data_IF_442936205915
#
_entry.id   IF_442936205915
#
_cell.length_a   1.000
_cell.length_b   1.000
_cell.length_c   1.000
_cell.angle_alpha   90.00
_cell.angle_beta   90.00
_cell.angle_gamma   90.00
#
_symmetry.space_group_name_H-M   'P 1'
#
loop_
_entity.id
_entity.type
_entity.pdbx_description
1 polymer ?
#
# COMPACT_ATOMS: atom_id res chain seq x y z
N UNK A 1 8.74 -38.10 -1.87
CA UNK A 1 9.15 -36.99 -3.26
C UNK A 1 10.45 -36.56 -3.03
N UNK A 2 10.94 -36.25 -4.50
CA UNK A 2 12.56 -35.89 -4.02
C UNK A 2 11.88 -34.56 -4.32
N UNK A 3 12.85 -32.94 -3.63
CA UNK A 3 13.07 -31.80 -4.08
C UNK A 3 14.25 -31.49 -5.51
N UNK A 4 13.42 -30.99 -6.48
CA UNK A 4 14.51 -30.24 -7.08
C UNK A 4 14.77 -29.11 -7.38
N UNK A 5 15.84 -28.70 -6.84
CA UNK A 5 15.84 -26.54 -6.29
C UNK A 5 17.81 -26.63 -7.20
N UNK A 6 17.33 -25.91 -8.07
CA UNK A 6 18.10 -25.61 -9.06
C UNK A 6 18.74 -24.45 -8.59
N UNK A 7 17.74 -23.38 -7.65
CA UNK A 7 18.47 -21.98 -7.33
C UNK A 7 18.01 -21.66 -5.79
N UNK A 8 18.40 -23.12 -5.41
CA UNK A 8 18.67 -22.36 -3.68
C UNK A 8 17.34 -22.35 -2.77
N UNK A 9 16.54 -21.94 -3.79
CA UNK A 9 15.21 -22.03 -3.02
C UNK A 9 14.87 -22.69 -1.36
N UNK A 10 15.35 -23.32 -1.52
CA UNK A 10 15.37 -23.93 0.07
C UNK A 10 16.29 -23.10 1.48
N UNK A 11 17.59 -22.73 0.71
CA UNK A 11 18.13 -22.10 1.41
C UNK A 11 17.57 -20.97 1.64
N UNK A 12 17.04 -20.59 0.45
CA UNK A 12 16.15 -18.84 0.61
C UNK A 12 15.23 -18.96 1.64
N UNK A 13 14.55 -19.77 1.47
CA UNK A 13 13.24 -20.14 2.52
C UNK A 13 13.98 -20.34 4.22
N UNK A 14 14.85 -20.99 4.39
CA UNK A 14 15.38 -21.42 5.40
C UNK A 14 16.11 -19.91 6.07
N UNK A 15 16.68 -18.97 4.81
CA UNK A 15 16.95 -17.80 5.51
C UNK A 15 15.88 -16.68 5.32
N UNK A 16 14.72 -17.33 4.85
CA UNK A 16 13.45 -16.22 5.30
C UNK A 16 13.60 -14.60 4.46
N UNK A 17 13.96 -14.66 3.04
CA UNK A 17 14.53 -14.24 1.94
C UNK A 17 13.71 -14.23 0.68
N UNK A 18 13.06 -12.84 -0.01
CA UNK A 18 12.27 -12.78 -1.31
C UNK A 18 13.68 -12.61 -2.32
N UNK A 19 13.67 -13.18 -2.94
CA UNK A 19 14.72 -13.25 -4.21
C UNK A 19 14.77 -13.11 -5.74
N UNK A 20 14.34 -12.61 -6.68
CA UNK A 20 14.99 -12.94 -7.56
C UNK A 20 15.31 -13.99 -8.47
N UNK A 21 14.93 -14.86 -8.97
CA UNK A 21 15.61 -15.92 -9.69
C UNK A 21 15.91 -14.88 -10.78
N UNK A 22 17.51 -15.05 -11.09
CA UNK A 22 18.36 -14.66 -11.87
C UNK A 22 18.71 -13.12 -12.17
N UNK A 23 19.10 -12.19 -13.33
CA UNK A 23 18.87 -10.57 -12.82
C UNK A 23 17.47 -10.10 -12.70
N UNK A 24 17.26 -9.49 -11.72
CA UNK A 24 15.97 -8.23 -11.03
C UNK A 24 15.09 -7.40 -12.26
N UNK A 25 16.97 -7.05 -12.85
CA UNK A 25 16.38 -5.84 -13.84
C UNK A 25 15.30 -6.37 -14.97
N UNK A 26 16.07 -7.44 -15.85
CA UNK A 26 15.71 -8.27 -16.70
C UNK A 26 14.01 -8.87 -16.09
N UNK A 27 14.07 -9.76 -15.26
CA UNK A 27 12.90 -10.26 -14.20
C UNK A 27 11.57 -9.03 -14.38
N UNK A 28 11.88 -7.89 -13.99
CA UNK A 28 11.02 -6.70 -13.72
C UNK A 28 10.57 -5.85 -15.07
N UNK A 29 11.91 -6.26 -16.16
CA UNK A 29 11.69 -5.49 -17.47
C UNK A 29 10.56 -6.39 -18.50
N UNK A 30 10.46 -7.78 -18.01
CA UNK A 30 9.45 -9.22 -18.65
C UNK A 30 7.87 -8.53 -18.30
N UNK A 31 8.25 -8.62 -16.96
CA UNK A 31 6.69 -8.44 -16.26
C UNK A 31 6.53 -7.17 -15.12
N UNK A 32 6.63 -6.22 -15.20
CA UNK A 32 6.64 -5.06 -13.86
C UNK A 32 5.78 -5.57 -12.85
N UNK A 33 4.69 -5.85 -13.11
CA UNK A 33 3.84 -6.09 -11.66
C UNK A 33 4.72 -7.55 -10.85
N UNK A 34 5.83 -7.94 -11.36
CA UNK A 34 6.70 -8.47 -10.32
C UNK A 34 7.42 -7.45 -9.33
N UNK A 35 7.57 -6.25 -9.20
CA UNK A 35 7.84 -5.46 -8.37
C UNK A 35 6.86 -5.76 -7.48
N UNK A 36 5.88 -5.57 -7.51
CA UNK A 36 4.91 -5.30 -6.40
C UNK A 36 4.71 -7.01 -6.09
N UNK A 37 4.31 -8.22 -6.37
CA UNK A 37 4.64 -9.15 -6.24
C UNK A 37 5.53 -9.82 -4.75
N UNK A 38 6.98 -9.34 -5.31
CA UNK A 38 8.21 -9.21 -4.43
C UNK A 38 7.60 -8.47 -3.41
N UNK A 39 6.90 -7.56 -3.02
CA UNK A 39 6.58 -6.97 -1.99
C UNK A 39 5.42 -7.74 -1.33
N UNK A 40 4.41 -8.11 -1.94
CA UNK A 40 3.14 -8.83 -1.18
C UNK A 40 4.12 -10.61 -1.06
N UNK A 41 4.96 -11.11 -1.45
CA UNK A 41 5.53 -11.92 -0.65
C UNK A 41 6.12 -11.57 0.39
N UNK A 42 6.89 -10.63 0.25
CA UNK A 42 7.81 -10.46 2.10
C UNK A 42 6.80 -9.93 2.76
N UNK A 43 5.84 -9.72 2.51
CA UNK A 43 4.14 -9.15 3.43
C UNK A 43 3.83 -10.34 3.81
N UNK A 44 3.15 -11.48 2.95
CA UNK A 44 2.78 -12.49 3.43
C UNK A 44 3.70 -13.44 3.71
N UNK A 45 5.01 -13.62 3.44
CA UNK A 45 5.59 -14.50 4.49
C UNK A 45 6.45 -13.67 5.16
N UNK A 46 6.55 -12.77 5.68
CA UNK A 46 7.26 -11.66 6.68
C UNK A 46 8.68 -12.30 6.52
N UNK A 47 9.26 -12.33 5.21
CA UNK A 47 10.83 -12.11 4.47
C UNK A 47 11.46 -11.24 4.37
N UNK A 48 12.57 -10.97 4.19
CA UNK A 48 13.37 -10.14 3.92
C UNK A 48 13.26 -9.85 2.23
N UNK A 49 13.20 -8.55 1.76
CA UNK A 49 13.02 -8.40 0.29
C UNK A 49 14.55 -8.09 0.10
N UNK A 50 15.07 -9.03 -0.56
CA UNK A 50 16.81 -8.91 -1.27
C UNK A 50 16.41 -9.08 -2.48
N UNK A 51 15.96 -7.80 -3.09
CA UNK A 51 15.97 -7.30 -4.23
C UNK A 51 15.42 -6.19 -4.40
N UNK A 52 16.58 -5.19 -5.28
CA UNK A 52 16.34 -3.54 -5.59
C UNK A 52 15.30 -3.89 -6.79
N UNK A 53 13.73 -3.03 -6.09
CA UNK A 53 13.00 -2.71 -7.15
C UNK A 53 13.68 -1.47 -8.01
N UNK A 54 14.40 -1.46 -9.14
CA UNK A 54 14.41 -0.24 -10.34
C UNK A 54 13.28 -0.14 -11.33
N UNK A 55 13.07 1.08 -11.93
CA UNK A 55 12.63 1.55 -12.71
C UNK A 55 10.90 1.04 -12.44
N UNK A 56 10.64 1.62 -11.34
CA UNK A 56 9.10 1.42 -10.75
C UNK A 56 8.05 2.49 -11.68
N UNK A 57 8.60 3.49 -12.72
CA UNK A 57 7.87 3.76 -12.85
C UNK A 57 6.84 3.07 -14.44
N UNK A 58 7.60 1.75 -14.77
CA UNK A 58 7.10 0.76 -15.56
C UNK A 58 6.02 -0.06 -15.08
N UNK A 59 5.39 0.33 -13.79
CA UNK A 59 3.86 -0.02 -13.48
C UNK A 59 3.06 0.77 -14.08
N UNK A 60 3.25 1.63 -15.48
CA UNK A 60 2.47 2.90 -15.85
C UNK A 60 1.95 1.88 -17.08
N UNK A 61 2.12 0.80 -17.65
CA UNK A 61 2.22 0.15 -18.52
C UNK A 61 1.09 -1.26 -17.91
N UNK A 62 1.29 -1.61 -16.91
CA UNK A 62 0.07 -2.62 -16.09
C UNK A 62 -1.15 -1.68 -15.83
N UNK A 63 -2.25 -2.63 -16.16
CA UNK A 63 -3.12 -2.50 -15.88
C UNK A 63 -4.13 -2.13 -14.38
N UNK A 64 -4.79 -1.13 -14.32
CA UNK A 64 -5.15 -0.58 -12.92
C UNK A 64 -5.51 -2.02 -12.49
N UNK A 65 -6.41 -3.18 -12.99
CA UNK A 65 -6.97 -4.08 -12.06
C UNK A 65 -6.14 -4.79 -12.06
N UNK A 66 -5.08 -5.67 -12.57
CA UNK A 66 -3.88 -6.14 -12.14
C UNK A 66 -3.20 -5.62 -10.85
N UNK A 67 -2.67 -4.08 -10.84
CA UNK A 67 -2.06 -2.96 -9.54
C UNK A 67 -3.02 -3.58 -8.41
N UNK A 68 -4.36 -2.87 -8.41
CA UNK A 68 -5.76 -3.17 -7.97
C UNK A 68 -5.34 -4.51 -7.07
N UNK A 69 -5.42 -5.89 -7.60
CA UNK A 69 -5.77 -7.28 -7.45
C UNK A 69 -4.19 -7.54 -6.25
N UNK A 70 -3.64 -7.11 -6.72
CA UNK A 70 -1.81 -6.72 -5.86
C UNK A 70 -2.08 -6.06 -4.96
N UNK A 71 -2.23 -4.52 -4.70
CA UNK A 71 -2.13 -3.81 -4.09
C UNK A 71 -3.67 -4.95 -2.75
N UNK A 72 -4.77 -5.42 -3.00
CA UNK A 72 -5.43 -5.98 -2.12
C UNK A 72 -5.12 -7.06 -1.58
N UNK A 73 -4.03 -7.88 -2.47
CA UNK A 73 -3.79 -9.02 -1.58
C UNK A 73 -2.37 -8.50 -0.72
N UNK A 74 -1.98 -7.71 -0.96
CA UNK A 74 -0.81 -6.28 -0.08
C UNK A 74 -1.65 -6.36 0.99
N UNK A 75 -2.41 -5.41 1.49
CA UNK A 75 -3.57 -4.90 2.43
C UNK A 75 -3.81 -5.97 3.25
N UNK A 76 -4.80 -7.07 2.84
CA UNK A 76 -5.23 -8.22 3.43
C UNK A 76 -4.00 -8.92 4.15
N UNK A 77 -2.65 -8.98 4.13
CA UNK A 77 -1.83 -9.74 4.65
C UNK A 77 -1.92 -9.18 6.31
N UNK A 78 -1.02 -10.24 7.03
CA UNK A 78 -0.51 -10.19 8.41
C UNK A 78 -0.16 -8.38 8.96
N UNK A 79 0.62 -8.22 8.09
CA UNK A 79 1.35 -7.10 7.85
C UNK A 79 1.23 -6.02 6.77
N UNK A 80 -0.01 -5.43 6.80
CA UNK A 80 -0.15 -4.42 5.67
C UNK A 80 0.47 -3.11 5.79
N UNK A 81 0.85 -2.39 6.83
CA UNK A 81 1.48 -1.21 7.14
C UNK A 81 3.20 -1.14 7.05
N UNK A 82 3.53 -2.52 6.62
CA UNK A 82 4.80 -2.73 6.22
C UNK A 82 5.05 -3.09 4.87
N UNK A 83 3.77 -3.38 4.28
CA UNK A 83 3.65 -3.63 2.17
C UNK A 83 3.41 -2.18 2.06
N UNK A 84 2.85 -1.74 2.68
CA UNK A 84 2.40 0.10 2.43
C UNK A 84 3.68 1.02 2.37
N UNK A 85 4.23 0.57 3.52
CA UNK A 85 6.11 1.26 3.52
C UNK A 85 6.72 1.05 2.72
N UNK A 86 6.98 -0.10 2.32
CA UNK A 86 7.38 -0.71 1.27
C UNK A 86 7.58 -0.33 -0.09
N UNK A 87 5.87 -0.04 -0.48
CA UNK A 87 5.36 0.45 -1.75
C UNK A 87 6.35 1.47 -1.71
N UNK A 88 6.03 2.52 -0.83
CA UNK A 88 6.54 3.81 -0.76
C UNK A 88 7.78 4.20 -0.77
N UNK A 89 8.72 2.83 -0.22
CA UNK A 89 10.10 3.32 -0.25
C UNK A 89 10.68 2.74 -1.76
N UNK A 90 10.10 2.17 -2.30
CA UNK A 90 10.95 1.99 -3.38
C UNK A 90 9.85 2.46 -4.47
N UNK A 91 9.43 3.37 -4.28
CA UNK A 91 8.61 4.20 -5.13
C UNK A 91 7.70 3.83 -6.17
N UNK A 92 6.87 2.84 -6.12
CA UNK A 92 5.76 1.84 -6.65
C UNK A 92 4.53 3.20 -5.96
N UNK A 93 4.30 3.24 -4.95
CA UNK A 93 3.35 4.11 -4.70
C UNK A 93 3.10 4.97 -5.25
N UNK A 94 4.30 5.72 -5.81
CA UNK A 94 3.80 7.09 -6.82
C UNK A 94 2.71 7.06 -7.88
N UNK A 95 3.16 5.31 -8.29
CA UNK A 95 1.93 5.06 -9.47
C UNK A 95 0.93 3.84 -9.20
N UNK A 96 0.59 3.76 -7.75
CA UNK A 96 -0.61 3.09 -7.57
C UNK A 96 -1.88 4.02 -6.92
N UNK A 97 -0.79 4.71 -5.63
CA UNK A 97 -1.45 5.84 -5.24
C UNK A 97 -1.10 7.04 -4.83
N UNK A 98 -0.52 8.19 -5.98
CA UNK A 98 0.35 8.83 -5.71
C UNK A 98 -0.10 9.98 -4.73
N UNK A 99 -1.74 10.09 -4.42
CA UNK A 99 -2.25 10.97 -3.50
C UNK A 99 -2.14 10.52 -1.95
N UNK A 100 -1.47 9.36 -1.40
CA UNK A 100 -0.88 8.90 -0.38
C UNK A 100 0.52 9.11 0.17
N UNK A 101 1.11 9.53 -1.29
CA UNK A 101 2.41 10.06 -0.96
C UNK A 101 2.78 11.52 0.20
N UNK A 102 1.17 12.25 -0.57
CA UNK A 102 1.16 13.42 0.07
C UNK A 102 0.65 13.59 1.30
N UNK A 103 0.39 12.71 2.62
CA UNK A 103 0.75 12.57 3.71
C UNK A 103 1.91 12.55 4.44
N UNK A 104 2.63 12.15 3.70
CA UNK A 104 4.55 12.47 4.25
C UNK A 104 4.85 14.12 4.31
N UNK A 105 3.95 14.47 3.87
CA UNK A 105 4.30 16.11 3.77
C UNK A 105 3.56 17.07 4.94
N UNK A 106 2.72 16.27 6.20
CA UNK A 106 2.18 17.05 6.87
C UNK A 106 2.40 16.36 8.30
N UNK A 107 2.90 17.22 9.34
CA UNK A 107 3.06 16.93 10.71
C UNK A 107 1.63 17.17 11.24
N UNK A 108 0.94 15.87 11.76
CA UNK A 108 -0.13 16.17 12.58
C UNK A 108 0.21 16.70 14.15
N UNK A 109 -0.54 18.02 14.38
CA UNK A 109 -0.66 19.05 15.03
C UNK A 109 -0.38 18.48 17.22
N UNK A 110 -0.41 19.25 17.43
CA UNK A 110 0.65 19.47 19.36
C UNK A 110 0.63 17.94 19.68
N UNK A 111 -0.31 17.32 19.89
CA UNK A 111 -0.17 15.80 20.37
C UNK A 111 0.45 14.70 19.67
N UNK A 112 0.72 14.89 18.35
CA UNK A 112 0.77 13.33 17.75
C UNK A 112 2.22 13.03 17.11
N UNK A 113 3.25 12.34 17.46
CA UNK A 113 4.23 12.28 17.16
C UNK A 113 4.76 11.88 15.80
N UNK A 114 3.86 11.38 14.95
CA UNK A 114 3.51 10.83 13.71
C UNK A 114 2.58 11.84 12.66
N UNK A 115 3.42 12.23 11.38
CA UNK A 115 3.04 12.63 10.56
C UNK A 115 2.10 12.09 9.72
N UNK A 116 0.54 12.63 8.95
CA UNK A 116 -0.42 11.67 8.50
C UNK A 116 -0.40 10.37 7.97
N UNK A 117 0.68 9.89 7.36
CA UNK A 117 1.06 9.13 6.63
C UNK A 117 1.21 8.01 7.52
N UNK A 118 1.98 8.29 8.55
CA UNK A 118 2.10 6.98 9.84
C UNK A 118 1.29 6.72 10.42
N UNK A 119 0.25 7.72 10.59
CA UNK A 119 -1.15 7.87 11.04
C UNK A 119 -1.65 6.48 10.65
N UNK A 120 -2.05 7.06 9.32
CA UNK A 120 -2.80 6.28 8.65
C UNK A 120 -2.17 4.70 8.30
N UNK A 121 -0.98 4.57 8.19
CA UNK A 121 -0.43 3.14 8.14
C UNK A 121 -0.62 2.39 9.05
N UNK A 122 -0.49 2.80 10.75
CA UNK A 122 -0.86 2.29 12.21
C UNK A 122 -2.60 2.17 11.74
N UNK A 123 -3.38 2.98 11.32
CA UNK A 123 -4.64 2.78 11.44
C UNK A 123 -5.02 1.10 10.78
N UNK A 124 -3.95 1.29 9.58
CA UNK A 124 -4.18 0.02 9.06
C UNK A 124 -3.86 -0.99 9.45
N UNK A 125 -3.03 -1.00 10.02
CA UNK A 125 -2.03 -2.44 10.76
C UNK A 125 -3.24 -2.37 11.97
N UNK A 126 -3.73 -1.43 12.79
CA UNK A 126 -5.16 -1.41 14.19
C UNK A 126 -6.08 -2.18 12.92
N UNK A 127 -6.55 -1.95 12.23
CA UNK A 127 -7.62 -1.82 11.54
C UNK A 127 -7.42 -3.67 11.28
N UNK A 128 -6.27 -4.26 10.77
CA UNK A 128 -6.37 -5.97 11.12
C UNK A 128 -6.77 -6.47 12.04
N UNK A 129 -6.85 -5.97 13.66
CA UNK A 129 -6.87 -6.65 15.00
C UNK A 129 -8.59 -6.96 15.00
N UNK A 130 -9.36 -6.07 14.58
CA UNK A 130 -10.55 -5.66 14.55
C UNK A 130 -11.07 -6.37 13.47
N UNK A 131 -10.70 -7.51 12.37
CA UNK A 131 -11.41 -7.59 11.47
C UNK A 131 -12.24 -8.72 11.37
N UNK A 132 -13.62 -8.81 11.71
CA UNK A 132 -14.38 -9.66 12.05
C UNK A 132 -14.87 -10.27 10.57
N UNK A 133 -14.10 -11.29 9.50
CA UNK A 133 -14.13 -12.00 8.29
C UNK A 133 -15.24 -11.93 7.68
N UNK A 134 -15.91 -10.71 7.94
CA UNK A 134 -16.88 -10.45 6.47
C UNK A 134 -17.17 -9.47 5.65
N UNK A 135 -16.06 -8.41 6.26
CA UNK A 135 -16.02 -6.80 5.87
C UNK A 135 -14.32 -6.72 5.55
N UNK A 136 -13.50 -7.59 5.38
CA UNK A 136 -11.95 -7.29 5.50
C UNK A 136 -11.19 -6.46 4.44
N UNK A 137 -11.49 -5.94 3.29
CA UNK A 137 -11.44 -5.08 2.06
C UNK A 137 -11.39 -3.95 2.45
N UNK A 138 -13.04 -3.65 2.73
CA UNK A 138 -14.18 -2.45 2.72
C UNK A 138 -13.12 -1.84 3.92
N UNK A 139 -13.15 -2.36 5.27
CA UNK A 139 -12.63 -1.96 6.23
C UNK A 139 -11.05 -1.26 5.95
N UNK A 140 -10.12 -2.17 5.37
CA UNK A 140 -8.81 -1.89 5.13
C UNK A 140 -8.35 -0.68 4.33
N UNK A 141 -9.58 -0.61 3.27
CA UNK A 141 -9.40 0.45 1.87
C UNK A 141 -9.65 1.99 2.70
N UNK A 142 -10.62 1.90 3.81
CA UNK A 142 -11.17 2.65 4.67
C UNK A 142 -10.50 2.94 5.48
N UNK A 143 -9.84 2.02 6.23
CA UNK A 143 -8.26 2.65 7.22
C UNK A 143 -7.41 2.83 6.00
N UNK A 144 -6.84 2.72 5.35
CA UNK A 144 -6.06 3.46 4.36
C UNK A 144 -6.51 4.40 3.96
N UNK A 145 -7.35 5.03 3.93
CA UNK A 145 -7.95 6.29 3.10
C UNK A 145 -8.79 7.17 3.47
N UNK A 146 -8.97 7.13 4.83
CA UNK A 146 -9.61 7.90 5.92
C UNK A 146 -9.10 9.29 5.85
N UNK A 147 -7.94 9.50 5.94
CA UNK A 147 -7.43 10.66 6.04
C UNK A 147 -6.10 11.10 5.03
N UNK A 148 -6.82 10.61 3.60
CA UNK A 148 -6.47 10.62 2.33
C UNK A 148 -6.22 12.62 1.53
N UNK A 149 -7.39 13.59 2.52
CA UNK A 149 -7.38 14.52 2.02
C UNK A 149 -6.92 15.60 3.26
N UNK A 150 -6.38 15.28 4.39
CA UNK A 150 -5.66 16.26 5.40
C UNK A 150 -4.81 17.29 4.15
N UNK A 151 -3.93 16.80 3.29
CA UNK A 151 -3.46 17.79 2.69
C UNK A 151 -4.13 18.74 1.89
N UNK A 152 -5.45 18.41 1.47
CA UNK A 152 -5.85 19.57 0.43
C UNK A 152 -7.02 20.66 1.83
N UNK A 153 -6.81 19.81 2.98
CA UNK A 153 -7.67 20.70 4.08
C UNK A 153 -7.02 21.38 5.29
N UNK A 154 -5.71 21.49 4.91
CA UNK A 154 -4.79 21.70 5.96
C UNK A 154 -5.56 23.51 6.23
N UNK A 155 -5.41 24.05 7.30
CA UNK A 155 -5.41 25.37 7.27
C UNK A 155 -4.51 25.70 9.01
N UNK A 156 -4.26 26.64 9.37
CA UNK A 156 -3.91 27.09 10.01
C UNK A 156 -4.17 28.71 10.75
N UNK A 157 -4.17 28.82 11.70
CA UNK A 157 -4.48 30.06 12.65
C UNK A 157 -3.55 30.23 14.05
N UNK A 158 -4.36 30.76 14.80
CA UNK A 158 -3.91 30.97 16.04
C UNK A 158 -4.03 30.19 17.17
N UNK A 159 -4.45 29.35 16.14
CA UNK A 159 -5.31 28.14 17.46
C UNK A 159 -4.44 27.12 17.02
N UNK A 160 -3.47 26.92 15.91
CA UNK A 160 -3.06 25.94 15.32
C UNK A 160 -3.50 25.54 14.19
N UNK A 161 -3.37 24.12 14.10
CA UNK A 161 -3.53 23.11 12.45
C UNK A 161 -4.74 22.85 12.97
N UNK A 162 -5.17 23.11 11.21
CA UNK A 162 -6.73 22.14 11.59
C UNK A 162 -6.89 21.85 10.04
N UNK A 163 -8.05 20.65 10.19
CA UNK A 163 -8.41 19.63 8.87
C UNK A 163 -9.72 19.95 8.39
N UNK A 164 -10.44 21.09 8.68
CA UNK A 164 -12.01 20.96 8.37
C UNK A 164 -12.08 20.80 6.75
N UNK A 165 -13.74 20.03 7.66
CA UNK A 165 -14.14 19.45 5.76
C UNK A 165 -13.57 18.08 5.49
N UNK A 166 -12.42 17.60 5.89
CA UNK A 166 -11.46 16.71 5.22
C UNK A 166 -12.33 15.19 5.15
N UNK A 167 -13.22 14.98 5.87
CA UNK A 167 -14.06 13.90 6.01
C UNK A 167 -14.80 13.98 4.40
N UNK A 168 -15.13 14.77 4.39
CA UNK A 168 -16.12 15.02 3.00
C UNK A 168 -15.34 15.12 1.26
N UNK A 169 -13.95 16.01 1.84
CA UNK A 169 -12.77 16.05 0.26
C UNK A 169 -12.16 14.65 0.85
N UNK A 170 -12.03 13.94 1.35
CA UNK A 170 -11.52 12.46 1.78
C UNK A 170 -13.00 10.99 0.73
N UNK A 171 -13.85 11.59 0.95
CA UNK A 171 -14.77 10.67 0.33
C UNK A 171 -14.93 10.79 -1.13
N UNK A 172 -14.81 12.15 -1.20
CA UNK A 172 -14.64 12.24 -2.79
C UNK A 172 -13.20 12.09 -3.57
N UNK A 173 -12.00 12.18 -2.84
CA UNK A 173 -10.52 11.77 -3.11
C UNK A 173 -10.81 10.28 -2.81
N UNK A 174 -11.01 9.51 -2.33
CA UNK A 174 -11.18 8.01 -2.01
C UNK A 174 -11.79 7.36 -3.14
N UNK A 175 -13.25 7.66 -3.10
CA UNK A 175 -13.85 7.87 -4.63
C UNK A 175 -13.27 7.48 -5.83
N UNK A 176 -12.56 8.62 -6.26
CA UNK A 176 -11.19 9.15 -7.12
C UNK A 176 -10.33 7.66 -7.51
N UNK A 177 -9.62 7.99 -6.68
CA UNK A 177 -8.76 6.74 -6.44
C UNK A 177 -8.98 5.49 -6.58
N UNK A 178 -10.44 5.15 -5.98
CA UNK A 178 -10.84 3.72 -6.50
C UNK A 178 -11.54 3.28 -7.67
N UNK A 179 -11.93 4.19 -8.27
CA UNK A 179 -12.40 4.10 -9.20
C UNK A 179 -11.02 4.20 -10.61
N UNK A 180 -10.24 5.01 -10.05
CA UNK A 180 -9.08 4.80 -11.16
C UNK A 180 -8.32 3.51 -10.96
N UNK A 181 -8.86 3.11 -9.70
CA UNK A 181 -8.07 0.95 -9.95
C UNK A 181 -8.83 0.51 -9.90
N UNK A 182 -10.10 0.73 -10.53
CA UNK A 182 -11.00 -0.54 -11.25
C UNK A 182 -12.09 -1.03 -10.46
N UNK A 183 -11.86 -0.57 -9.34
CA UNK A 183 -12.67 -1.36 -8.38
C UNK A 183 -14.03 -0.97 -8.49
N UNK A 184 -15.16 -2.44 -8.07
CA UNK A 184 -16.48 -2.40 -8.09
C UNK A 184 -17.49 -1.38 -7.73
N UNK A 185 -18.62 -0.90 -8.19
CA UNK A 185 -19.46 -0.15 -7.35
C UNK A 185 -19.61 -0.19 -5.80
N UNK A 186 -19.75 -1.43 -5.75
CA UNK A 186 -20.51 -1.70 -4.07
C UNK A 186 -18.85 -1.57 -3.15
N UNK A 187 -18.20 -2.15 -3.47
CA UNK A 187 -16.88 -1.59 -2.61
C UNK A 187 -16.41 -0.21 -2.64
N UNK A 188 -16.36 0.70 -3.73
CA UNK A 188 -16.52 1.75 -3.51
C UNK A 188 -17.78 2.43 -2.95
N UNK A 189 -18.49 2.26 -2.98
CA UNK A 189 -19.82 2.87 -2.14
C UNK A 189 -19.58 2.60 -0.89
N UNK A 190 -19.27 1.24 -0.30
CA UNK A 190 -18.91 1.06 0.85
C UNK A 190 -17.47 1.52 1.81
N UNK A 191 -16.58 1.77 0.84
CA UNK A 191 -15.62 2.63 1.43
C UNK A 191 -15.69 4.02 1.55
N UNK A 192 -16.36 4.37 0.95
CA UNK A 192 -16.32 6.30 0.83
C UNK A 192 -17.70 6.77 1.65
N UNK A 193 -18.81 5.97 2.16
CA UNK A 193 -19.74 6.33 3.08
C UNK A 193 -19.29 5.70 4.51
#
# INVERSE_FOLDING_TARGET
>A
GEIVDPFGGTKDIADRIVRCVGNSEERFNEDPLRMMRAVRFACQLNFWLEVRINHPERLRIISHERIRDELIKIILTNKPGFGIKRLCACGLMDYIIPEFMDLKRIEQGNHHIKDAFHHSVLVLDKGRMVDHKEYNLIFRLACLLHDIAKPETKSEDASGVHFYSHHYVGSKKARRILKRLRFDNDTIDRTCH
#
